data_IF_632602914411
#
_entry.id   IF_632602914411
#
_cell.length_a   1.000
_cell.length_b   1.000
_cell.length_c   1.000
_cell.angle_alpha   90.00
_cell.angle_beta   90.00
_cell.angle_gamma   90.00
#
_symmetry.space_group_name_H-M   'P 1'
#
loop_
_entity.id
_entity.type
_entity.pdbx_description
1 polymer ?
#
# COMPACT_ATOMS: atom_id res chain seq x y z
N UNK A 1 -8.94 -1.15 1.32
CA UNK A 1 -8.01 -1.01 0.72
C UNK A 1 -6.94 -1.15 2.18
N UNK A 2 -6.31 -2.54 1.91
CA UNK A 2 -4.93 -2.81 3.80
C UNK A 2 -3.93 -2.59 3.01
N UNK A 3 -3.49 -1.34 1.74
CA UNK A 3 -2.26 -0.78 2.44
C UNK A 3 -1.92 -0.92 3.96
N UNK A 4 -0.85 -1.92 4.30
CA UNK A 4 -0.24 -1.92 5.51
C UNK A 4 0.29 -0.78 5.83
N UNK A 5 -0.09 0.31 6.44
CA UNK A 5 -0.09 1.96 6.33
C UNK A 5 0.53 2.48 7.23
N UNK A 6 0.82 1.12 8.46
CA UNK A 6 1.75 1.73 10.06
C UNK A 6 3.38 0.92 9.23
N UNK A 7 3.96 1.21 7.94
CA UNK A 7 5.33 1.05 8.24
C UNK A 7 6.25 2.00 8.19
N UNK A 8 7.25 2.60 8.88
CA UNK A 8 8.41 3.02 8.16
C UNK A 8 8.71 3.75 6.81
N UNK A 9 8.62 2.59 5.96
CA UNK A 9 9.06 2.55 4.66
C UNK A 9 7.55 3.22 3.93
N UNK A 10 6.39 3.23 4.04
CA UNK A 10 4.98 3.37 3.22
C UNK A 10 4.92 4.48 2.56
N UNK A 11 5.97 5.66 2.50
CA UNK A 11 6.16 6.32 1.33
C UNK A 11 7.61 6.16 0.66
N UNK A 12 8.32 5.52 1.16
CA UNK A 12 9.39 4.94 0.19
C UNK A 12 9.80 3.92 -0.25
N UNK A 13 9.07 2.88 -0.26
CA UNK A 13 9.06 1.50 -0.53
C UNK A 13 8.82 1.61 -1.61
N UNK A 14 9.32 0.91 -3.22
CA UNK A 14 9.15 0.13 -4.31
C UNK A 14 7.41 -0.38 -4.57
N UNK A 15 7.24 -1.55 -3.29
CA UNK A 15 5.99 -2.21 -3.21
C UNK A 15 4.58 -1.07 -2.87
N UNK A 16 4.86 -0.52 -1.79
CA UNK A 16 3.86 0.44 -1.25
C UNK A 16 3.24 1.06 -2.67
N UNK A 17 4.74 1.67 -3.85
CA UNK A 17 4.28 2.45 -4.54
C UNK A 17 3.50 1.31 -5.54
N UNK A 18 4.31 0.52 -5.99
CA UNK A 18 3.11 -0.78 -6.88
C UNK A 18 1.76 -0.51 -6.76
N UNK A 19 1.77 -1.12 -5.12
CA UNK A 19 0.29 -1.10 -4.96
C UNK A 19 -1.15 0.64 -5.14
N UNK A 20 -0.27 1.47 -4.78
CA UNK A 20 -0.88 2.63 -5.03
C UNK A 20 -1.51 2.82 -6.32
N UNK A 21 -0.56 2.30 -6.94
CA UNK A 21 -0.44 2.16 -8.68
C UNK A 21 -1.95 1.80 -9.19
N UNK A 22 -2.36 0.15 -8.40
CA UNK A 22 -3.02 -0.64 -8.66
C UNK A 22 -4.51 -0.34 -8.20
N UNK A 23 -4.55 0.48 -7.21
CA UNK A 23 -5.87 1.05 -6.86
C UNK A 23 -6.06 2.33 -7.03
N UNK A 24 -5.32 3.25 -8.44
CA UNK A 24 -5.57 4.18 -8.58
C UNK A 24 -5.19 5.47 -7.70
N UNK A 25 -4.68 5.41 -6.88
CA UNK A 25 -4.35 6.12 -6.12
C UNK A 25 -3.20 7.22 -6.06
N UNK A 26 -3.11 8.54 -5.54
CA UNK A 26 -1.82 9.39 -5.77
C UNK A 26 -0.43 8.99 -5.21
N UNK A 27 0.27 8.83 -5.37
CA UNK A 27 1.59 8.29 -4.71
C UNK A 27 2.14 8.76 -3.82
N UNK A 28 2.72 8.48 -2.16
CA UNK A 28 3.02 9.18 -1.60
C UNK A 28 4.63 9.75 -2.06
N UNK A 29 5.23 8.98 -2.86
CA UNK A 29 6.24 9.68 -3.28
C UNK A 29 6.59 9.13 -4.99
N UNK A 30 7.04 10.17 -5.90
CA UNK A 30 7.34 9.69 -6.93
C UNK A 30 8.52 9.00 -7.21
N UNK A 31 9.45 8.76 -6.15
CA UNK A 31 10.70 8.27 -6.43
C UNK A 31 10.89 7.53 -5.43
N UNK A 32 10.21 6.52 -5.29
CA UNK A 32 10.81 5.24 -4.43
C UNK A 32 12.45 4.65 -4.15
N UNK A 33 12.58 4.63 -3.20
CA UNK A 33 14.19 4.13 -3.26
C UNK A 33 14.33 2.89 -2.88
N UNK A 34 13.59 2.45 -1.66
CA UNK A 34 13.48 1.42 -0.59
C UNK A 34 12.92 -0.19 -1.45
N UNK A 35 13.80 -0.99 -1.59
CA UNK A 35 13.11 -2.35 -2.16
C UNK A 35 12.95 -3.35 -0.48
N UNK A 36 12.26 -3.27 -0.72
CA UNK A 36 11.36 -4.47 0.99
C UNK A 36 12.06 -6.32 0.72
N UNK A 37 12.43 -6.57 1.57
CA UNK A 37 12.68 -8.02 1.44
C UNK A 37 11.42 -8.49 1.56
N UNK A 38 11.36 -9.78 0.58
CA UNK A 38 10.55 -10.70 0.55
C UNK A 38 8.74 -10.12 0.96
N UNK A 39 8.39 -9.47 -0.04
CA UNK A 39 7.12 -8.58 0.13
C UNK A 39 5.89 -9.77 -0.29
N UNK A 40 4.88 -9.58 0.77
CA UNK A 40 3.69 -10.40 0.46
C UNK A 40 2.68 -9.49 0.28
N UNK A 41 2.10 -9.57 -1.09
CA UNK A 41 0.66 -8.92 -1.40
C UNK A 41 -0.03 -10.01 -1.38
N UNK A 42 -1.66 -9.88 -1.10
CA UNK A 42 -2.61 -10.16 -1.02
C UNK A 42 -3.39 -9.91 -2.59
N UNK A 43 -4.29 -10.45 -3.15
CA UNK A 43 -5.21 -9.88 -4.25
C UNK A 43 -6.39 -10.90 -4.35
N UNK A 44 -7.17 -9.83 -4.14
CA UNK A 44 -8.46 -10.49 -3.71
C UNK A 44 -9.27 -10.16 -5.22
N UNK A 45 -9.36 -10.97 -6.00
CA UNK A 45 -10.29 -10.82 -7.23
C UNK A 45 -12.34 -11.31 -7.03
N UNK A 46 -12.36 -10.22 -7.61
CA UNK A 46 -14.19 -10.55 -7.06
C UNK A 46 -14.91 -10.57 -8.81
N UNK A 47 -15.71 -11.64 -9.54
CA UNK A 47 -16.31 -11.47 -10.92
C UNK A 47 -17.53 -11.30 -10.30
N UNK A 48 -18.52 -10.19 -11.21
CA UNK A 48 -20.01 -10.14 -11.01
C UNK A 48 -20.33 -9.49 -11.94
N UNK A 49 -20.89 -10.49 -12.89
CA UNK A 49 -21.35 -9.92 -14.47
C UNK A 49 -20.24 -10.00 -15.04
N UNK A 50 -20.57 -8.96 -15.63
CA UNK A 50 -19.06 -8.48 -16.76
C UNK A 50 -17.84 -7.36 -16.04
N UNK A 51 -18.07 -7.07 -15.04
CA UNK A 51 -17.11 -6.36 -14.35
C UNK A 51 -16.28 -7.61 -13.46
N UNK A 52 -14.76 -7.30 -13.07
CA UNK A 52 -13.52 -8.10 -13.11
C UNK A 52 -13.35 -6.86 -11.60
N UNK A 53 -13.46 -6.87 -10.46
CA UNK A 53 -12.41 -6.36 -9.18
C UNK A 53 -11.60 -6.65 -8.98
N UNK A 54 -10.57 -6.03 -8.57
CA UNK A 54 -9.37 -6.39 -7.74
C UNK A 54 -8.63 -5.43 -6.74
N UNK A 55 -8.89 -6.10 -5.35
CA UNK A 55 -8.20 -5.39 -4.67
C UNK A 55 -6.94 -5.62 -3.83
N UNK A 56 -6.09 -4.81 -4.26
CA UNK A 56 -4.65 -5.31 -3.82
C UNK A 56 -3.89 -4.58 -1.93
N UNK A 57 -3.18 -6.10 -1.67
CA UNK A 57 -3.04 -5.39 -0.19
C UNK A 57 -1.90 -5.86 0.10
N UNK A 58 -0.96 -4.69 0.69
CA UNK A 58 0.36 -5.35 1.28
C UNK A 58 0.10 -6.15 2.50
N UNK A 59 0.28 -7.22 2.73
CA UNK A 59 0.42 -7.67 3.98
C UNK A 59 1.75 -8.06 5.14
N UNK A 60 2.89 -8.01 4.50
CA UNK A 60 3.99 -8.04 4.76
C UNK A 60 4.96 -7.96 4.26
N UNK A 61 6.34 -8.20 5.17
CA UNK A 61 7.55 -8.18 4.56
C UNK A 61 8.50 -8.65 5.54
N UNK A 62 9.60 -8.64 5.09
CA UNK A 62 10.91 -9.00 6.27
C UNK A 62 11.20 -7.71 6.76
N UNK A 63 11.10 -6.44 5.67
CA UNK A 63 11.17 -4.99 6.25
C UNK A 63 10.79 -4.30 6.75
N UNK A 64 9.40 -5.50 7.61
CA UNK A 64 8.65 -4.12 8.24
C UNK A 64 9.13 -3.70 9.00
N UNK A 65 8.69 -2.85 9.47
CA UNK A 65 9.29 -2.03 10.56
C UNK A 65 7.97 -1.08 11.31
N UNK A 66 7.43 -1.17 12.39
CA UNK A 66 6.36 -0.58 12.53
C UNK A 66 6.88 1.15 12.96
N UNK A 67 6.12 2.31 12.19
CA UNK A 67 6.05 3.27 12.47
C UNK A 67 3.92 3.70 12.48
N UNK A 68 3.49 3.68 13.44
CA UNK A 68 2.06 4.27 13.36
C UNK A 68 1.89 5.45 13.27
N UNK A 69 0.90 5.92 12.26
CA UNK A 69 0.14 7.04 12.01
C UNK A 69 1.24 7.80 11.11
N UNK A 70 2.41 7.30 10.40
CA UNK A 70 3.20 7.85 9.54
C UNK A 70 2.59 8.21 8.28
N UNK A 71 1.40 7.20 8.02
CA UNK A 71 0.83 7.75 6.88
C UNK A 71 -0.25 8.71 6.83
N UNK A 72 -0.65 8.75 8.06
CA UNK A 72 -1.69 9.83 8.10
C UNK A 72 -1.29 11.21 8.60
N UNK A 73 -0.10 11.24 9.00
CA UNK A 73 0.63 12.42 8.78
C UNK A 73 1.21 13.02 7.33
N UNK A 74 1.41 12.40 6.49
CA UNK A 74 1.69 12.52 5.31
C UNK A 74 0.28 13.11 4.35
N UNK A 75 -0.75 12.50 4.93
CA UNK A 75 -1.82 12.62 4.27
C UNK A 75 -3.30 13.17 5.48
N UNK A 76 -2.52 14.50 5.76
CA UNK A 76 -3.51 15.19 7.01
C UNK A 76 -4.75 15.42 6.16
N UNK A 77 -6.07 15.28 7.22
CA UNK A 77 -8.08 14.93 6.67
C UNK A 77 -7.92 13.80 5.95
N UNK A 78 -7.30 13.30 5.05
CA UNK A 78 -7.92 12.00 4.36
C UNK A 78 -7.94 10.67 5.44
N UNK A 79 -9.34 9.63 5.09
CA UNK A 79 -9.50 8.89 5.72
C UNK A 79 -8.02 7.54 5.66
N UNK A 80 -8.25 7.05 6.91
CA UNK A 80 -7.14 6.16 6.75
C UNK A 80 -7.36 4.97 6.28
N UNK A 81 -6.95 4.71 5.40
CA UNK A 81 -7.38 2.98 4.55
C UNK A 81 -7.27 1.89 5.80
N UNK A 82 -8.54 0.90 5.84
CA UNK A 82 -8.71 0.20 6.34
C UNK A 82 -9.38 -0.90 5.84
#
# INVERSE_FOLDING_TARGET
>A
MCICINCVYVDACVTYHAVETQHGQPHLTNEPDFEALNPRINVNIRTAAAEIQMEWDVVGCESFQEERGKWARLRPGEAVPT
#
